data_IF_880842804726
#
_entry.id   IF_880842804726
#
_cell.length_a   1.000
_cell.length_b   1.000
_cell.length_c   1.000
_cell.angle_alpha   90.00
_cell.angle_beta   90.00
_cell.angle_gamma   90.00
#
_symmetry.space_group_name_H-M   'P 1'
#
loop_
_entity.id
_entity.type
_entity.pdbx_description
1 polymer ?
#
# COMPACT_ATOMS: atom_id res chain seq x y z
N UNK A 1 10.89 -34.50 8.72
CA UNK A 1 10.49 -33.56 8.81
C UNK A 1 10.36 -32.93 7.24
N UNK A 2 9.88 -33.60 6.03
CA UNK A 2 10.38 -33.85 5.07
C UNK A 2 10.08 -32.56 4.27
N UNK A 3 10.71 -32.25 3.01
CA UNK A 3 10.24 -31.05 1.97
C UNK A 3 8.81 -30.87 1.59
N UNK A 4 8.58 -31.77 1.43
CA UNK A 4 7.16 -32.39 0.94
C UNK A 4 6.19 -31.48 1.81
N UNK A 5 6.30 -31.48 3.30
CA UNK A 5 5.63 -30.81 3.79
C UNK A 5 5.97 -29.19 3.87
N UNK A 6 7.32 -28.59 3.70
CA UNK A 6 7.42 -27.13 3.46
C UNK A 6 6.68 -26.86 2.07
N UNK A 7 6.58 -27.70 1.05
CA UNK A 7 6.26 -27.44 0.01
C UNK A 7 4.86 -27.23 -0.13
N UNK A 8 4.50 -28.21 0.39
CA UNK A 8 2.47 -28.08 0.93
C UNK A 8 2.23 -26.76 1.53
N UNK A 9 2.85 -26.04 2.50
CA UNK A 9 2.52 -25.21 3.70
C UNK A 9 2.61 -23.83 2.37
N UNK A 10 3.59 -23.94 1.68
CA UNK A 10 3.45 -22.59 0.51
C UNK A 10 2.47 -22.21 -0.25
N UNK A 11 2.35 -23.97 -0.75
CA UNK A 11 1.05 -23.64 -1.37
C UNK A 11 -0.33 -23.41 -0.48
N UNK A 12 -0.21 -23.16 0.34
CA UNK A 12 -1.52 -22.71 1.48
C UNK A 12 -1.26 -21.45 1.66
N UNK A 13 -0.47 -20.49 1.78
CA UNK A 13 -0.35 -19.09 2.07
C UNK A 13 -1.00 -18.61 1.35
N UNK A 14 -2.00 -17.33 1.55
CA UNK A 14 -2.17 -16.44 1.31
C UNK A 14 -1.25 -15.31 0.16
N UNK A 15 -1.41 -15.34 -1.16
CA UNK A 15 -0.51 -14.31 -1.55
C UNK A 15 -0.80 -13.33 -2.60
N UNK A 16 -0.21 -12.27 -2.53
CA UNK A 16 -0.64 -11.42 -4.07
C UNK A 16 -0.46 -11.76 -5.32
N UNK A 17 -1.93 -11.00 -6.04
CA UNK A 17 -1.73 -11.60 -7.72
C UNK A 17 -1.95 -9.84 -8.04
N UNK A 18 -0.98 -10.34 -9.16
CA UNK A 18 -1.34 -9.24 -10.04
C UNK A 18 -2.75 -9.24 -10.57
N UNK A 19 -3.70 -8.45 -10.35
CA UNK A 19 -4.66 -8.34 -11.41
C UNK A 19 -4.51 -7.89 -12.88
N UNK A 20 -4.80 -8.19 -13.73
CA UNK A 20 -4.88 -8.50 -15.49
C UNK A 20 -5.74 -8.17 -16.23
N UNK A 21 -5.58 -7.18 -16.92
CA UNK A 21 -6.82 -7.27 -18.26
C UNK A 21 -6.78 -8.02 -19.69
N UNK A 22 -6.00 -9.14 -19.49
CA UNK A 22 -5.94 -10.29 -20.62
C UNK A 22 -7.48 -10.51 -20.66
N UNK A 23 -6.94 -10.99 -22.36
CA UNK A 23 -8.50 -11.79 -22.51
C UNK A 23 -8.33 -12.81 -21.87
N UNK A 24 -9.23 -13.71 -21.29
CA UNK A 24 -9.53 -15.22 -20.62
C UNK A 24 -9.17 -14.97 -19.43
N UNK A 25 -8.59 -13.90 -18.93
CA UNK A 25 -8.12 -13.83 -17.32
C UNK A 25 -9.41 -13.65 -16.62
N UNK A 26 -9.65 -14.52 -15.55
CA UNK A 26 -10.17 -14.89 -14.21
C UNK A 26 -9.78 -14.56 -13.30
N UNK A 27 -10.00 -13.59 -12.42
CA UNK A 27 -9.84 -13.58 -10.70
C UNK A 27 -9.97 -15.08 -10.14
N UNK A 28 -8.63 -15.86 -9.44
CA UNK A 28 -8.75 -16.68 -8.67
C UNK A 28 -9.58 -16.71 -7.77
N UNK A 29 -10.46 -17.73 -7.45
CA UNK A 29 -11.62 -18.16 -6.65
C UNK A 29 -11.10 -17.22 -5.32
N UNK A 30 -11.86 -16.60 -4.23
CA UNK A 30 -11.13 -16.51 -3.23
C UNK A 30 -10.68 -15.38 -2.82
N UNK A 31 -9.95 -14.83 -4.22
CA UNK A 31 -9.35 -13.96 -3.94
C UNK A 31 -9.82 -12.27 -3.87
N UNK A 32 -9.19 -11.26 -3.25
CA UNK A 32 -10.42 -10.32 -2.76
C UNK A 32 -9.47 -9.03 -3.67
N UNK A 33 -9.99 -7.95 -4.69
CA UNK A 33 -9.38 -6.82 -5.00
C UNK A 33 -9.37 -5.60 -3.50
N UNK A 34 -7.88 -5.43 -3.45
CA UNK A 34 -7.35 -4.27 -2.72
C UNK A 34 -7.28 -2.69 -3.10
N UNK A 35 -7.14 -2.72 -4.66
CA UNK A 35 -6.64 -1.93 -5.85
C UNK A 35 -7.03 -0.45 -5.45
N UNK A 36 -6.67 0.20 -6.48
CA UNK A 36 -7.85 1.92 -6.12
C UNK A 36 -9.28 1.92 -6.78
N UNK A 37 -10.03 2.43 -5.37
CA UNK A 37 -11.69 2.61 -5.62
C UNK A 37 -12.17 1.33 -4.93
N UNK A 38 -11.38 0.43 -4.30
CA UNK A 38 -11.74 -0.23 -3.02
C UNK A 38 -11.59 0.97 -1.82
N UNK A 39 -12.14 0.37 -0.61
CA UNK A 39 -11.68 0.45 0.95
C UNK A 39 -10.29 0.22 1.27
N UNK A 40 -9.84 -0.77 0.72
CA UNK A 40 -8.45 -1.62 0.80
C UNK A 40 -7.37 -0.64 -0.33
N UNK A 41 -7.55 0.56 -0.67
CA UNK A 41 -6.72 1.10 -1.74
C UNK A 41 -5.92 2.26 -0.87
N UNK A 42 -4.40 1.78 -1.76
CA UNK A 42 -3.92 3.20 -0.80
C UNK A 42 -3.81 4.53 -1.25
N UNK A 43 -4.04 5.42 -0.62
CA UNK A 43 -4.59 6.84 -0.69
C UNK A 43 -2.94 7.62 -0.52
N UNK A 44 -2.65 7.29 -0.34
CA UNK A 44 -0.90 7.97 -0.25
C UNK A 44 0.01 7.98 -1.45
N UNK A 45 -0.73 9.28 -2.32
CA UNK A 45 0.01 9.15 -4.01
C UNK A 45 0.77 10.06 -4.50
N UNK A 46 0.90 10.80 -3.03
CA UNK A 46 1.67 11.83 -2.88
C UNK A 46 2.33 12.14 -2.31
N UNK A 47 3.91 12.91 -2.57
CA UNK A 47 4.32 13.34 -0.70
C UNK A 47 4.65 14.69 -1.60
N UNK A 48 5.14 15.57 -0.36
CA UNK A 48 5.74 17.27 -0.64
C UNK A 48 7.20 17.27 0.13
N UNK A 49 7.92 18.20 -0.42
CA UNK A 49 9.06 18.48 -0.23
C UNK A 49 9.59 19.84 -0.39
N UNK A 50 10.37 20.33 0.85
CA UNK A 50 11.00 19.77 2.10
C UNK A 50 9.56 19.37 3.09
N UNK A 51 9.69 18.14 3.86
CA UNK A 51 8.15 18.23 5.24
C UNK A 51 8.44 19.21 5.89
N UNK A 52 6.86 19.28 6.44
CA UNK A 52 6.93 20.80 7.96
C UNK A 52 8.02 20.52 9.35
N UNK A 53 8.30 18.46 9.12
CA UNK A 53 9.10 18.63 10.73
C UNK A 53 10.66 18.97 10.09
N UNK A 54 10.76 19.10 8.81
CA UNK A 54 12.17 19.19 9.02
C UNK A 54 12.95 17.90 8.04
N UNK A 55 12.02 16.61 7.89
CA UNK A 55 11.83 15.46 7.03
C UNK A 55 12.37 15.65 5.60
N UNK A 56 12.77 15.08 4.99
CA UNK A 56 12.93 15.09 3.05
C UNK A 56 11.54 15.33 2.86
N UNK A 57 10.72 14.65 2.88
CA UNK A 57 9.27 14.32 2.61
C UNK A 57 8.75 13.99 3.62
N UNK A 58 6.75 14.25 3.28
CA UNK A 58 6.20 13.72 4.05
C UNK A 58 4.51 13.70 3.09
N UNK A 59 4.08 12.58 3.77
CA UNK A 59 2.47 12.58 2.82
C UNK A 59 1.74 13.97 2.62
N UNK A 60 1.88 13.92 1.32
CA UNK A 60 0.96 15.15 0.52
C UNK A 60 -1.05 15.01 1.03
N UNK A 61 -1.38 15.52 1.96
CA UNK A 61 -2.98 15.03 2.40
C UNK A 61 -3.93 15.91 1.44
N UNK A 62 -3.68 16.79 0.63
CA UNK A 62 -4.17 17.83 -0.16
C UNK A 62 -4.28 17.13 -1.48
N UNK A 63 -5.78 16.07 -1.39
CA UNK A 63 -5.76 15.79 -3.03
C UNK A 63 -6.04 16.51 -4.06
N UNK A 64 -5.10 16.58 -5.05
CA UNK A 64 -5.79 17.23 -6.34
C UNK A 64 -4.90 18.25 -7.39
N UNK A 65 -3.67 17.87 -6.50
CA UNK A 65 -2.22 18.63 -6.82
C UNK A 65 -1.22 17.83 -8.03
N UNK A 66 -1.08 18.60 -9.20
CA UNK A 66 -0.23 17.62 -10.10
C UNK A 66 1.51 17.55 -9.80
N UNK A 67 1.65 16.51 -9.83
CA UNK A 67 3.47 16.36 -9.99
C UNK A 67 3.96 17.47 -10.28
N UNK A 68 5.32 18.14 -9.66
CA UNK A 68 5.86 19.47 -9.95
C UNK A 68 5.39 20.53 -9.66
N UNK A 69 4.42 20.59 -9.08
CA UNK A 69 3.54 22.20 -8.45
C UNK A 69 4.37 22.42 -7.26
N UNK A 70 4.50 23.46 -7.05
CA UNK A 70 5.11 24.34 -6.06
C UNK A 70 3.74 24.83 -5.25
N UNK A 71 3.49 24.35 -3.97
CA UNK A 71 2.32 24.67 -3.00
C UNK A 71 3.02 25.70 -2.13
N UNK A 72 2.07 27.04 -1.38
CA UNK A 72 1.97 27.34 -0.59
C UNK A 72 1.52 26.54 1.07
N UNK A 73 2.03 26.64 1.80
CA UNK A 73 1.90 26.19 3.31
C UNK A 73 1.78 27.13 4.15
N UNK A 74 0.21 27.85 4.74
CA UNK A 74 0.36 28.65 5.71
C UNK A 74 0.35 28.13 7.50
N UNK A 75 1.80 28.14 7.63
CA UNK A 75 1.48 27.90 9.43
C UNK A 75 0.76 28.20 10.41
N UNK A 76 0.42 27.63 11.56
CA UNK A 76 -0.13 28.60 12.80
C UNK A 76 -0.23 29.70 12.81
N UNK A 77 1.13 29.92 12.79
CA UNK A 77 1.84 31.31 13.18
C UNK A 77 1.63 32.62 12.22
N UNK A 78 1.10 31.84 11.10
CA UNK A 78 0.87 32.51 9.49
C UNK A 78 2.08 33.03 8.90
N UNK A 79 3.23 32.36 9.11
CA UNK A 79 4.05 32.46 7.92
C UNK A 79 3.41 31.60 6.89
N UNK A 80 4.30 31.37 5.78
CA UNK A 80 4.01 30.77 4.95
C UNK A 80 5.35 29.73 3.95
N UNK A 81 5.47 28.85 3.83
CA UNK A 81 6.90 28.15 3.14
C UNK A 81 6.30 27.31 2.05
N UNK A 82 6.75 27.18 1.05
CA UNK A 82 6.54 26.72 -0.73
C UNK A 82 6.91 25.58 -0.36
N UNK A 83 6.61 24.25 -1.06
CA UNK A 83 6.06 22.96 -1.14
C UNK A 83 6.35 22.26 -2.40
N UNK A 84 7.33 21.78 -3.02
CA UNK A 84 7.11 20.86 -4.26
C UNK A 84 6.31 19.61 -4.02
N UNK A 85 4.95 19.30 -4.84
CA UNK A 85 4.60 18.09 -4.97
C UNK A 85 5.24 17.09 -5.96
N UNK A 86 5.82 15.95 -5.70
CA UNK A 86 5.77 15.12 -6.39
C UNK A 86 4.77 13.42 -6.29
N UNK A 87 4.72 12.84 -7.11
CA UNK A 87 4.01 11.78 -7.18
C UNK A 87 5.10 11.20 -6.38
N UNK A 88 4.55 10.12 -5.51
CA UNK A 88 5.33 9.28 -5.00
C UNK A 88 6.01 8.24 -5.68
N UNK A 89 7.26 7.45 -5.07
CA UNK A 89 7.79 6.67 -5.21
C UNK A 89 6.82 5.67 -4.53
N UNK A 90 7.17 3.65 -5.65
CA UNK A 90 6.22 2.81 -5.38
C UNK A 90 6.74 2.63 -3.37
N UNK A 91 8.07 2.91 -3.41
CA UNK A 91 8.30 2.35 -2.28
C UNK A 91 8.06 3.53 -1.14
N UNK A 92 8.24 4.92 -0.69
CA UNK A 92 7.36 5.75 -0.58
C UNK A 92 5.83 5.58 -0.06
N UNK A 93 4.82 5.06 -1.37
CA UNK A 93 3.27 4.69 -1.33
C UNK A 93 3.28 4.06 -0.32
N UNK A 94 4.12 2.79 -0.19
CA UNK A 94 3.96 1.85 0.67
C UNK A 94 4.52 2.13 2.42
N UNK A 95 5.72 2.36 2.04
CA UNK A 95 5.90 2.66 3.60
C UNK A 95 4.73 3.75 4.16
N UNK A 96 4.04 5.24 3.87
CA UNK A 96 3.41 5.95 3.78
C UNK A 96 1.85 4.98 4.29
N UNK A 97 1.73 3.98 3.26
CA UNK A 97 0.71 3.33 3.46
C UNK A 97 0.46 2.32 5.25
N UNK A 98 1.81 2.00 5.10
CA UNK A 98 1.89 1.03 6.55
C UNK A 98 1.81 2.23 7.88
N UNK A 99 1.89 3.28 7.79
CA UNK A 99 1.90 4.49 8.69
C UNK A 99 0.25 4.60 8.65
N UNK A 100 -0.12 5.04 7.68
CA UNK A 100 -1.27 5.18 7.37
C UNK A 100 -2.93 4.23 7.98
N UNK A 101 -1.99 2.96 8.10
CA UNK A 101 -3.06 1.53 8.38
C UNK A 101 -2.78 1.89 9.80
N UNK A 102 -1.50 1.92 10.63
CA UNK A 102 -1.42 1.89 12.05
C UNK A 102 -2.40 3.06 12.22
N UNK A 103 -2.71 4.28 12.04
CA UNK A 103 -3.30 5.53 12.61
C UNK A 103 -5.28 5.30 12.30
N UNK A 104 -5.12 4.24 11.54
CA UNK A 104 -6.90 4.00 11.48
C UNK A 104 -7.24 2.33 11.64
N UNK A 105 -7.69 2.16 13.58
CA UNK A 105 -7.85 1.02 13.72
C UNK A 105 -9.01 0.36 13.25
N UNK A 106 -10.02 1.03 12.70
CA UNK A 106 -11.26 0.57 11.75
C UNK A 106 -10.87 -0.33 10.95
N UNK A 107 -9.79 0.31 10.05
CA UNK A 107 -9.57 -0.31 8.64
C UNK A 107 -8.29 -1.67 9.22
N UNK A 108 -7.49 -1.44 10.76
CA UNK A 108 -6.78 -2.38 10.48
C UNK A 108 -7.29 -3.76 10.73
N UNK A 109 -8.41 -3.34 11.89
CA UNK A 109 -8.93 -4.33 12.62
C UNK A 109 -9.99 -5.18 11.46
N UNK A 110 -10.47 -4.33 10.35
CA UNK A 110 -11.22 -5.24 9.17
C UNK A 110 -10.65 -5.70 8.22
N UNK A 111 -9.06 -5.36 8.02
CA UNK A 111 -8.35 -5.74 7.30
C UNK A 111 -8.23 -7.30 7.90
N UNK A 112 -7.92 -7.53 9.08
CA UNK A 112 -7.64 -8.83 10.04
C UNK A 112 -9.08 -9.68 9.98
N UNK A 113 -9.83 -8.75 9.70
CA UNK A 113 -11.22 -9.81 10.03
C UNK A 113 -11.65 -10.52 8.10
N UNK A 114 -11.58 -9.60 7.48
CA UNK A 114 -12.04 -9.56 5.89
C UNK A 114 -11.16 -10.56 5.35
N UNK A 115 -9.87 -9.79 5.80
CA UNK A 115 -8.74 -10.34 4.56
C UNK A 115 -7.59 -11.65 5.02
N UNK A 116 -8.11 -12.01 5.98
CA UNK A 116 -7.60 -13.28 6.36
C UNK A 116 -7.47 -14.60 5.84
N UNK A 117 -6.40 -15.49 4.90
CA UNK A 117 -6.67 -16.48 4.86
C UNK A 117 -6.86 -16.42 3.19
N UNK A 118 -7.17 -14.82 2.91
CA UNK A 118 -7.70 -14.78 1.05
C UNK A 118 -6.05 -13.89 0.16
N UNK A 119 -6.31 -14.58 -0.71
CA UNK A 119 -5.48 -13.91 -1.66
C UNK A 119 -6.04 -12.54 -1.83
N UNK A 120 -4.66 -11.53 -2.33
CA UNK A 120 -5.09 -10.08 -2.29
C UNK A 120 -4.41 -9.68 -3.57
N UNK A 121 -5.38 -8.99 -5.04
CA UNK A 121 -5.41 -8.61 -5.62
C UNK A 121 -5.16 -7.41 -6.41
N UNK A 122 -4.01 -6.84 -6.59
CA UNK A 122 -3.70 -5.60 -7.39
C UNK A 122 -3.13 -5.10 -8.55
N UNK A 123 -3.13 -3.99 -9.16
CA UNK A 123 -2.88 -3.83 -10.43
C UNK A 123 -1.32 -4.00 -10.64
N UNK A 124 -0.71 -3.62 -9.21
CA UNK A 124 0.77 -3.17 -9.64
C UNK A 124 1.89 -4.28 -9.88
N UNK A 125 3.10 -4.89 -10.76
CA UNK A 125 3.70 -5.54 -10.86
C UNK A 125 3.97 -6.55 -9.64
N UNK A 126 4.01 -8.09 -9.90
CA UNK A 126 4.94 -8.57 -9.07
C UNK A 126 6.40 -8.13 -8.60
N UNK A 127 7.16 -8.13 -10.18
CA UNK A 127 8.34 -7.37 -10.51
C UNK A 127 8.67 -6.51 -11.42
N UNK A 128 9.61 -5.73 -11.03
CA UNK A 128 10.20 -4.83 -12.09
C UNK A 128 11.05 -5.76 -13.17
N UNK A 129 11.71 -4.96 -14.54
CA UNK A 129 12.00 -5.54 -15.67
C UNK A 129 13.06 -6.09 -15.38
N UNK A 130 13.89 -5.59 -14.40
CA UNK A 130 15.05 -6.78 -13.88
C UNK A 130 14.55 -8.12 -13.12
N UNK A 131 13.40 -8.33 -12.44
CA UNK A 131 12.64 -9.33 -12.56
C UNK A 131 13.20 -9.17 -10.70
N UNK A 132 13.53 -8.04 -10.18
CA UNK A 132 13.22 -7.65 -9.01
C UNK A 132 11.80 -7.58 -7.93
N UNK A 133 11.66 -8.46 -7.27
CA UNK A 133 10.12 -7.74 -5.98
C UNK A 133 9.36 -6.46 -5.95
N UNK A 134 8.35 -6.25 -6.69
CA UNK A 134 7.96 -4.74 -6.61
C UNK A 134 7.25 -4.34 -5.11
N UNK A 135 7.58 -3.63 -4.64
CA UNK A 135 6.45 -3.46 -3.18
C UNK A 135 4.84 -3.18 -3.04
N UNK A 136 3.60 -3.24 -2.61
CA UNK A 136 2.54 -2.85 -3.32
C UNK A 136 2.04 -3.03 -1.64
N UNK A 137 1.05 -1.80 -1.49
CA UNK A 137 0.03 -1.89 -0.37
C UNK A 137 -0.74 -3.19 -0.31
N UNK A 138 -1.01 -4.26 -1.10
CA UNK A 138 -1.60 -5.74 -0.78
C UNK A 138 -0.81 -6.17 -0.48
N UNK A 139 0.75 -6.37 -0.05
CA UNK A 139 1.74 -6.83 0.47
C UNK A 139 2.00 -6.06 2.03
N UNK A 140 1.23 -5.54 2.65
CA UNK A 140 1.23 -4.68 4.07
C UNK A 140 -0.21 -5.56 4.86
N UNK A 141 -1.54 -5.32 3.50
CA UNK A 141 -2.57 -6.09 3.77
C UNK A 141 -2.65 -7.51 4.10
N UNK A 142 -1.44 -8.01 3.65
CA UNK A 142 -1.21 -9.96 3.61
C UNK A 142 -0.52 -9.82 5.12
N UNK A 143 0.04 -8.94 5.08
CA UNK A 143 1.11 -9.23 6.45
C UNK A 143 0.09 -8.81 7.43
N UNK A 144 -0.52 -7.56 7.94
CA UNK A 144 -1.66 -7.27 8.58
C UNK A 144 -2.54 -8.12 8.86
N UNK A 145 -3.40 -9.21 8.21
CA UNK A 145 -3.96 -10.10 7.43
C UNK A 145 -3.76 -11.42 8.91
N UNK A 146 -2.49 -11.95 8.33
CA UNK A 146 -2.22 -12.95 8.40
C UNK A 146 -1.05 -13.02 9.42
N UNK A 147 -0.48 -12.09 10.04
CA UNK A 147 0.28 -12.01 11.01
C UNK A 147 -0.10 -12.57 12.30
N UNK A 148 0.40 -13.39 13.59
CA UNK A 148 0.24 -13.86 14.77
C UNK A 148 0.52 -13.27 15.53
N UNK A 149 -0.50 -12.38 16.71
CA UNK A 149 0.07 -11.31 17.74
C UNK A 149 -0.09 -10.07 17.69
N UNK A 150 -0.20 -9.58 16.50
CA UNK A 150 -0.95 -8.07 16.51
C UNK A 150 -1.74 -8.21 16.88
N UNK A 151 -2.39 -7.87 18.52
CA UNK A 151 -3.43 -7.77 19.31
C UNK A 151 -3.57 -6.36 19.06
N UNK A 152 -4.84 -6.07 18.88
CA UNK A 152 -5.32 -4.46 18.70
C UNK A 152 -4.64 -3.31 20.28
#
# INVERSE_FOLDING_TARGET
MTQISRQIALDTQPRRIQRRRLKGWRAPAGAVYVGRGSRWGNPCTQVRMPALDGSEWEREGRLGKASGQYHAFVHPDKTVTSHLVQDATREQAVAMFREWVDLMPRLAAAARAELRGRDLMCWCPLVDDEGNPVPCHADVLLELANEPGREP
#
